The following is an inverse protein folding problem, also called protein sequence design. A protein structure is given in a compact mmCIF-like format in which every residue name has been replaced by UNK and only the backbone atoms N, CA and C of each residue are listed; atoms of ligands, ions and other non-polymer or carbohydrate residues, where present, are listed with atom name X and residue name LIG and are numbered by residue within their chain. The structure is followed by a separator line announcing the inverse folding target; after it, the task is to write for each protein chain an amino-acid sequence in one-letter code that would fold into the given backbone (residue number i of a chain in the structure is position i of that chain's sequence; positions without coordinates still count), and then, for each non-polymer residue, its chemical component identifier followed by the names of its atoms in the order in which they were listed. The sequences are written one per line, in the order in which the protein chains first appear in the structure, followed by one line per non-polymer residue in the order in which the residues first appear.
data_IF_480739646092
#
_entry.id   IF_480739646092
#
_cell.length_a   1.000
_cell.length_b   1.000
_cell.length_c   1.000
_cell.angle_alpha   90.00
_cell.angle_beta   90.00
_cell.angle_gamma   90.00
#
_symmetry.space_group_name_H-M   'P 1'
#
loop_
_entity.id
_entity.type
_entity.pdbx_description
1 polymer ?
#
# COMPACT_ATOMS: atom_id res chain seq x y z
N UNK A 1 22.82 19.32 -21.64
CA UNK A 1 23.20 17.45 -22.43
C UNK A 1 23.53 17.85 -23.42
N UNK A 2 24.31 17.40 -23.85
CA UNK A 2 25.28 17.15 -25.04
C UNK A 2 24.16 16.15 -26.03
N UNK A 3 23.71 16.82 -26.77
CA UNK A 3 22.71 15.51 -27.97
C UNK A 3 23.28 15.31 -28.68
N UNK A 4 23.45 13.83 -28.93
CA UNK A 4 24.02 12.98 -30.17
C UNK A 4 23.26 12.49 -31.62
N UNK A 5 23.14 12.55 -32.46
CA UNK A 5 22.79 12.32 -33.58
C UNK A 5 22.66 10.96 -34.00
N UNK A 6 21.63 10.52 -33.65
CA UNK A 6 21.64 8.69 -34.07
C UNK A 6 20.43 8.64 -35.66
N UNK A 7 20.93 7.67 -36.27
CA UNK A 7 20.09 6.96 -37.64
C UNK A 7 19.58 6.09 -37.11
N UNK A 8 17.87 5.78 -37.52
CA UNK A 8 17.21 4.79 -37.30
C UNK A 8 15.99 4.76 -38.24
N UNK A 9 15.73 3.19 -38.59
CA UNK A 9 14.85 2.31 -39.40
C UNK A 9 14.08 2.68 -38.90
N UNK A 10 12.65 3.22 -38.92
CA UNK A 10 11.08 2.55 -38.12
C UNK A 10 10.43 2.02 -39.66
N UNK A 11 9.22 0.77 -39.27
CA UNK A 11 8.68 1.06 -39.85
C UNK A 11 7.42 2.00 -40.48
N UNK A 12 7.14 2.42 -41.89
CA UNK A 12 5.74 3.45 -42.03
C UNK A 12 4.74 3.39 -41.12
N UNK A 13 4.13 2.33 -40.95
CA UNK A 13 3.20 2.11 -39.54
C UNK A 13 3.58 3.00 -38.36
N UNK A 14 4.64 2.80 -37.96
CA UNK A 14 5.44 3.26 -36.68
C UNK A 14 5.69 4.64 -36.87
N UNK A 15 6.32 5.12 -37.93
CA UNK A 15 6.64 6.39 -38.53
C UNK A 15 5.22 7.76 -38.54
N UNK A 16 4.34 6.74 -39.05
CA UNK A 16 2.74 7.68 -39.26
C UNK A 16 1.82 7.70 -37.78
N UNK A 17 2.31 6.39 -36.82
CA UNK A 17 1.44 6.32 -35.57
C UNK A 17 2.29 7.60 -34.43
N UNK A 18 3.78 7.31 -34.64
CA UNK A 18 4.42 8.82 -33.87
C UNK A 18 3.95 9.88 -34.03
N UNK A 19 3.87 10.37 -35.63
CA UNK A 19 3.57 11.59 -36.03
C UNK A 19 2.00 11.97 -35.47
N UNK A 20 1.53 10.95 -35.60
CA UNK A 20 0.36 11.49 -35.00
C UNK A 20 0.11 11.49 -33.72
N UNK A 21 0.98 10.58 -32.84
CA UNK A 21 0.64 10.85 -31.56
C UNK A 21 1.82 11.56 -30.71
N UNK A 22 2.62 12.28 -30.76
CA UNK A 22 3.68 12.82 -30.36
C UNK A 22 3.20 14.12 -29.19
N UNK A 23 2.23 14.55 -30.23
CA UNK A 23 1.25 15.62 -29.78
C UNK A 23 0.16 15.59 -28.55
N UNK A 24 0.08 14.28 -28.64
CA UNK A 24 -1.29 13.50 -28.32
C UNK A 24 -0.30 13.60 -26.89
N UNK A 25 0.74 13.01 -26.75
CA UNK A 25 1.39 12.76 -25.68
C UNK A 25 2.59 14.02 -24.51
N UNK A 26 1.66 15.09 -25.10
CA UNK A 26 2.48 15.95 -24.83
C UNK A 26 3.70 16.43 -25.13
N UNK A 27 4.60 15.69 -26.29
CA UNK A 27 5.94 16.04 -26.57
C UNK A 27 5.80 17.31 -27.36
N UNK A 28 7.01 17.99 -27.28
CA UNK A 28 7.51 19.07 -28.42
C UNK A 28 7.57 18.79 -29.52
N UNK A 29 8.21 17.46 -29.77
CA UNK A 29 9.07 17.43 -30.58
C UNK A 29 9.06 15.87 -31.02
N UNK A 30 9.63 15.37 -32.18
CA UNK A 30 9.49 13.89 -32.06
C UNK A 30 10.60 13.18 -31.55
N UNK A 31 11.88 13.80 -31.60
CA UNK A 31 12.77 13.57 -31.12
C UNK A 31 12.39 13.36 -29.11
N UNK A 32 11.73 14.40 -29.00
CA UNK A 32 11.27 13.83 -27.59
C UNK A 32 10.11 12.72 -27.07
N UNK A 33 9.93 12.30 -28.05
CA UNK A 33 8.85 11.34 -27.94
C UNK A 33 9.14 10.47 -28.17
N UNK A 34 10.38 9.73 -28.99
CA UNK A 34 11.17 8.99 -29.28
C UNK A 34 12.43 8.64 -27.85
N UNK A 35 12.95 10.15 -27.53
CA UNK A 35 13.64 9.82 -26.64
C UNK A 35 12.99 9.35 -24.79
N UNK A 36 11.80 10.07 -24.79
CA UNK A 36 11.05 9.37 -24.20
C UNK A 36 10.51 7.65 -24.07
N UNK A 37 10.65 7.30 -24.91
CA UNK A 37 9.37 5.79 -25.14
C UNK A 37 11.36 5.11 -25.34
N UNK A 38 12.37 5.56 -25.99
CA UNK A 38 13.68 5.09 -25.77
C UNK A 38 13.70 4.62 -24.11
N UNK A 39 13.90 6.14 -23.35
CA UNK A 39 14.31 5.78 -21.75
C UNK A 39 13.57 5.10 -20.80
N UNK A 40 12.01 4.76 -22.04
CA UNK A 40 11.06 3.71 -21.11
C UNK A 40 11.74 2.45 -21.77
N UNK A 41 11.67 2.01 -22.55
CA UNK A 41 12.19 0.61 -23.39
C UNK A 41 13.40 0.26 -22.08
N UNK A 42 14.29 1.21 -21.86
CA UNK A 42 15.77 1.16 -21.30
C UNK A 42 15.25 0.98 -19.77
N UNK A 43 14.40 1.25 -19.12
CA UNK A 43 13.66 1.03 -17.89
C UNK A 43 13.23 0.01 -18.04
N UNK A 44 12.88 -1.00 -18.64
CA UNK A 44 11.92 -2.08 -19.09
C UNK A 44 13.44 -3.00 -18.98
N UNK A 45 14.24 -2.91 -19.75
CA UNK A 45 15.18 -3.49 -20.19
C UNK A 45 16.64 -4.05 -18.85
N UNK A 46 16.87 -2.94 -18.20
CA UNK A 46 17.32 -2.71 -16.88
C UNK A 46 16.45 -3.26 -15.50
N UNK A 47 15.18 -3.10 -15.41
CA UNK A 47 14.62 -3.74 -14.54
C UNK A 47 15.13 -5.19 -14.88
N UNK A 48 15.90 -5.94 -14.60
CA UNK A 48 16.26 -7.55 -14.66
C UNK A 48 15.39 -8.21 -13.38
N UNK A 49 14.92 -7.54 -11.89
CA UNK A 49 14.28 -8.61 -11.07
C UNK A 49 13.28 -7.71 -10.57
N UNK A 50 12.21 -6.39 -11.21
CA UNK A 50 11.00 -6.44 -10.74
C UNK A 50 9.73 -5.43 -11.47
N UNK A 51 9.16 -6.43 -11.91
CA UNK A 51 7.03 -5.88 -12.12
C UNK A 51 6.81 -5.19 -12.19
N UNK A 52 7.71 -3.43 -11.65
CA UNK A 52 7.24 -2.50 -12.00
C UNK A 52 7.26 -1.55 -12.61
N UNK A 53 7.00 -2.27 -14.15
CA UNK A 53 6.49 -0.75 -15.35
C UNK A 53 5.23 -0.73 -15.33
N UNK A 54 4.69 -0.36 -14.26
CA UNK A 54 3.18 -0.21 -14.30
C UNK A 54 3.30 1.34 -14.44
N UNK A 55 2.55 2.27 -15.65
CA UNK A 55 2.41 3.08 -16.06
C UNK A 55 1.81 3.95 -14.69
N UNK A 56 2.92 5.60 -14.83
CA UNK A 56 2.75 6.41 -13.39
C UNK A 56 0.86 6.33 -13.13
N UNK A 57 0.20 6.29 -13.74
CA UNK A 57 -1.28 5.88 -13.53
C UNK A 57 -1.81 5.43 -13.31
N UNK A 58 -1.44 3.58 -13.62
CA UNK A 58 -1.67 2.74 -12.45
C UNK A 58 -1.13 3.07 -11.04
N UNK A 59 -0.14 3.62 -10.96
CA UNK A 59 0.80 3.44 -9.79
C UNK A 59 0.21 4.54 -8.67
N UNK A 60 -0.09 5.72 -9.28
CA UNK A 60 -0.88 7.09 -9.05
C UNK A 60 -2.65 6.47 -8.39
N UNK A 61 -2.82 5.34 -9.08
CA UNK A 61 -4.30 4.90 -8.76
C UNK A 61 -4.29 3.65 -7.43
N UNK A 62 -3.23 2.94 -7.31
CA UNK A 62 -2.77 1.91 -6.37
C UNK A 62 -2.81 3.09 -5.20
N UNK A 63 -1.50 4.26 -5.10
CA UNK A 63 -1.34 4.35 -4.28
C UNK A 63 -3.02 5.41 -3.82
N UNK A 64 -3.58 6.04 -4.56
CA UNK A 64 -4.93 6.29 -4.24
C UNK A 64 -5.96 5.79 -3.37
N UNK A 65 -5.77 4.26 -4.01
CA UNK A 65 -6.57 3.19 -3.80
C UNK A 65 -6.23 2.50 -1.79
N UNK A 66 -4.91 2.61 -1.91
CA UNK A 66 -3.97 2.53 -0.97
C UNK A 66 -4.30 3.61 0.44
N UNK A 67 -4.16 5.09 -0.26
CA UNK A 67 -4.62 5.74 0.84
C UNK A 67 -5.74 6.24 1.63
N UNK A 68 -7.10 6.06 0.41
CA UNK A 68 -8.53 5.86 0.74
C UNK A 68 -8.77 4.83 1.31
N UNK A 69 -7.67 3.37 1.27
CA UNK A 69 -8.26 2.01 2.43
C UNK A 69 -7.37 2.60 3.65
N UNK A 70 -6.24 3.70 3.85
CA UNK A 70 -5.99 3.57 5.33
C UNK A 70 -6.68 4.82 5.72
N UNK A 71 -7.49 5.55 5.27
CA UNK A 71 -8.25 6.17 6.10
C UNK A 71 -9.85 5.95 6.12
N UNK A 72 -10.23 5.17 5.61
CA UNK A 72 -10.99 4.03 5.96
C UNK A 72 -10.55 2.89 7.44
N UNK A 73 -10.32 2.32 7.11
CA UNK A 73 -9.29 2.05 8.00
C UNK A 73 -9.02 2.77 9.70
N UNK A 74 -8.43 3.98 9.45
CA UNK A 74 -8.13 4.85 10.68
C UNK A 74 -9.57 4.84 11.66
N UNK A 75 -10.44 5.13 10.75
CA UNK A 75 -11.98 6.14 10.85
C UNK A 75 -12.63 4.69 11.60
N UNK A 76 -12.79 3.73 11.37
CA UNK A 76 -13.29 2.20 11.55
C UNK A 76 -12.37 1.94 12.92
N UNK A 77 -11.50 1.48 13.07
CA UNK A 77 -10.30 1.67 14.10
C UNK A 77 -10.96 3.35 15.06
N UNK A 78 -10.78 3.92 14.97
CA UNK A 78 -11.37 5.24 16.24
C UNK A 78 -12.68 4.86 16.68
N UNK A 79 -13.49 4.34 15.95
CA UNK A 79 -15.18 3.91 16.07
C UNK A 79 -14.94 2.73 16.98
N UNK A 80 -14.34 1.92 16.64
CA UNK A 80 -13.74 0.52 17.26
C UNK A 80 -13.20 0.73 19.11
N UNK A 81 -12.20 1.56 18.83
CA UNK A 81 -11.73 1.94 20.14
C UNK A 81 -12.67 2.93 20.89
N UNK A 82 -13.55 3.96 20.93
CA UNK A 82 -14.74 4.05 20.85
C UNK A 82 -15.29 3.26 22.18
N UNK A 83 -15.88 2.40 21.42
CA UNK A 83 -16.91 1.47 21.77
C UNK A 83 -15.98 0.44 22.92
N UNK A 84 -14.82 0.19 22.71
CA UNK A 84 -13.94 -0.76 23.57
C UNK A 84 -13.49 0.07 24.60
N UNK A 85 -13.54 1.53 24.42
CA UNK A 85 -13.63 2.06 25.90
C UNK A 85 -14.72 2.51 26.22
N UNK A 86 -15.87 2.33 26.05
CA UNK A 86 -17.24 2.41 26.62
C UNK A 86 -17.21 1.08 27.31
N UNK A 87 -17.31 -0.17 26.96
CA UNK A 87 -17.46 -1.63 27.09
C UNK A 87 -16.19 -1.81 28.49
N UNK A 88 -15.12 -1.35 28.27
CA UNK A 88 -14.29 -1.32 29.50
C UNK A 88 -14.53 -0.61 30.92
N UNK A 89 -15.32 0.74 30.55
CA UNK A 89 -15.84 1.65 31.81
C UNK A 89 -16.79 0.82 32.00
N UNK A 90 -17.73 0.01 31.02
CA UNK A 90 -18.88 -0.61 31.84
C UNK A 90 -18.55 -1.61 32.66
N UNK A 91 -17.04 -2.64 31.84
CA UNK A 91 -16.79 -3.65 32.74
C UNK A 91 -16.37 -3.39 34.64
N UNK A 92 -15.53 -2.29 34.62
CA UNK A 92 -14.52 -1.87 35.45
C UNK A 92 -15.76 -1.47 36.71
N UNK A 93 -16.48 -1.00 35.83
CA UNK A 93 -18.04 -0.35 37.15
C UNK A 93 -18.79 -1.90 37.54
N UNK A 94 -19.16 -2.63 36.56
CA UNK A 94 -19.47 -3.69 37.06
C UNK A 94 -18.98 -5.25 37.93
N UNK A 95 -18.05 -5.11 37.55
CA UNK A 95 -16.46 -6.33 38.22
C UNK A 95 -15.81 -6.54 38.99
N UNK A 96 -15.75 -5.06 40.05
CA UNK A 96 -14.92 -4.68 40.76
C UNK A 96 -13.17 -4.76 40.50
N UNK A 97 -13.01 -4.83 39.50
CA UNK A 97 -11.45 -5.20 38.80
C UNK A 97 -10.95 -3.88 38.98
N UNK A 98 -9.71 -4.09 40.03
CA UNK A 98 -8.89 -3.39 40.20
C UNK A 98 -7.53 -3.40 39.14
N UNK A 99 -6.90 -2.52 39.32
CA UNK A 99 -5.46 -1.61 38.40
C UNK A 99 -4.86 -2.43 37.89
N UNK A 100 -4.42 -3.57 39.17
CA UNK A 100 -2.97 -4.48 39.07
C UNK A 100 -3.62 -5.63 38.28
N UNK A 101 -5.15 -6.38 38.34
CA UNK A 101 -5.60 -7.14 37.87
C UNK A 101 -5.37 -7.13 36.46
N UNK A 102 -5.94 -6.04 35.97
CA UNK A 102 -5.80 -5.84 34.97
C UNK A 102 -4.71 -5.24 33.93
N UNK A 103 -3.77 -4.66 34.56
CA UNK A 103 -2.55 -4.73 34.01
C UNK A 103 -2.02 -6.07 34.12
N UNK A 104 -1.88 -6.95 35.14
CA UNK A 104 -1.50 -8.31 34.99
C UNK A 104 -1.96 -9.24 33.36
N UNK A 105 -3.28 -8.65 33.39
CA UNK A 105 -4.50 -9.64 32.24
C UNK A 105 -3.75 -9.00 30.85
N UNK A 106 -3.27 -7.49 31.10
CA UNK A 106 -2.97 -7.41 29.59
C UNK A 106 -1.16 -7.51 29.30
N UNK A 107 -0.62 -7.59 29.95
CA UNK A 107 0.77 -7.75 29.68
C UNK A 107 0.43 -9.97 29.43
N UNK A 108 -0.40 -10.67 29.96
CA UNK A 108 -0.82 -11.75 29.78
C UNK A 108 -0.65 -12.22 28.48
N UNK A 109 -2.19 -11.48 27.95
CA UNK A 109 -3.05 -11.56 26.74
C UNK A 109 -1.70 -10.81 25.54
N UNK A 110 -0.75 -9.69 25.99
CA UNK A 110 0.11 -9.18 24.52
C UNK A 110 1.22 -9.98 24.70
N UNK A 111 1.89 -10.74 26.06
CA UNK A 111 2.58 -12.14 25.40
C UNK A 111 1.94 -12.98 24.62
N UNK A 112 0.99 -13.57 24.88
CA UNK A 112 -0.01 -14.70 24.08
C UNK A 112 -0.16 -14.40 22.55
N UNK A 113 -0.64 -13.16 22.35
CA UNK A 113 -0.69 -12.20 21.23
C UNK A 113 0.47 -12.31 19.92
N UNK A 114 1.38 -12.14 20.87
CA UNK A 114 2.93 -11.79 20.56
C UNK A 114 3.35 -13.10 20.09
N UNK A 115 3.04 -14.15 20.90
CA UNK A 115 3.65 -15.78 20.37
C UNK A 115 2.86 -16.26 19.31
N UNK A 116 1.69 -16.15 19.13
CA UNK A 116 0.62 -16.61 18.31
C UNK A 116 0.42 -15.55 17.01
N UNK A 117 1.66 -14.63 17.38
CA UNK A 117 1.42 -13.85 15.25
C UNK A 117 0.21 -12.93 15.50
N UNK A 118 -0.63 -12.60 16.65
CA UNK A 118 -1.94 -12.19 16.20
C UNK A 118 -2.79 -13.17 16.03
N UNK A 119 -3.04 -14.54 16.16
CA UNK A 119 -3.36 -15.51 15.99
C UNK A 119 -4.09 -15.97 16.94
N UNK A 120 -4.80 -15.15 18.12
CA UNK A 120 -5.36 -15.57 19.50
C UNK A 120 -6.81 -15.31 19.22
N UNK A 121 -7.62 -16.47 19.23
CA UNK A 121 -9.07 -16.83 19.45
C UNK A 121 -9.63 -16.85 20.80
N UNK A 122 -11.35 -17.12 20.78
CA UNK A 122 -11.63 -17.32 21.89
C UNK A 122 -11.64 -18.80 22.85
N UNK A 123 -11.19 -19.87 22.16
CA UNK A 123 -10.77 -21.07 22.59
C UNK A 123 -9.75 -20.46 23.18
N UNK A 124 -8.40 -20.04 22.93
CA UNK A 124 -7.19 -19.65 24.04
C UNK A 124 -7.57 -18.91 24.80
N UNK A 125 -8.50 -17.75 24.86
CA UNK A 125 -9.00 -17.11 25.84
C UNK A 125 -9.76 -18.36 27.36
N UNK A 126 -10.14 -18.89 26.71
CA UNK A 126 -11.02 -20.11 27.69
C UNK A 126 -9.90 -20.98 28.37
N UNK A 127 -9.25 -21.87 27.44
CA UNK A 127 -8.36 -22.29 28.09
C UNK A 127 -7.17 -21.79 29.33
N UNK A 128 -7.14 -20.56 28.44
CA UNK A 128 -6.36 -19.82 29.95
C UNK A 128 -7.07 -19.52 31.25
N UNK A 129 -8.42 -19.19 30.99
CA UNK A 129 -9.31 -18.39 32.29
C UNK A 129 -9.48 -20.38 33.03
N UNK A 130 -8.92 -21.38 32.52
CA UNK A 130 -9.21 -22.58 33.12
C UNK A 130 -7.46 -23.22 33.40
N UNK A 131 -6.66 -22.28 33.87
CA UNK A 131 -5.43 -22.66 34.05
C UNK A 131 -4.98 -22.11 35.22
#
# INVERSE_FOLDING_TARGET
MEKKKVSLYLTDETYTEVKQSYRKGHCTSYNEFLERAIIYYLGYVNSEHMTDYLSPTIMSSVKAASDENTKRITRILFKLAVEIAVMNNLFAASLDIDEEKISSLRRECETEVRKLNGDFNMNDAIRWQKR
#
